data_IF_592885523824
#
_entry.id   IF_592885523824
#
_cell.length_a   1.000
_cell.length_b   1.000
_cell.length_c   1.000
_cell.angle_alpha   90.00
_cell.angle_beta   90.00
_cell.angle_gamma   90.00
#
_symmetry.space_group_name_H-M   'P 1'
#
loop_
_entity.id
_entity.type
_entity.pdbx_description
1 polymer ?
#
# COMPACT_ATOMS: atom_id res chain seq x y z
N UNK A 1 -19.26 -44.93 -21.25
CA UNK A 1 -18.47 -43.97 -21.55
C UNK A 1 -18.49 -42.53 -22.22
N UNK A 2 -20.13 -42.82 -22.91
CA UNK A 2 -20.07 -41.72 -23.68
C UNK A 2 -20.57 -40.52 -22.73
N UNK A 3 -21.85 -41.05 -22.10
CA UNK A 3 -22.49 -40.49 -20.78
C UNK A 3 -21.37 -39.62 -19.80
N UNK A 4 -19.93 -40.70 -19.59
CA UNK A 4 -19.11 -39.50 -18.60
C UNK A 4 -18.37 -38.81 -19.12
N UNK A 5 -17.90 -38.68 -20.49
CA UNK A 5 -17.25 -37.65 -21.26
C UNK A 5 -18.33 -36.46 -21.19
N UNK A 6 -19.64 -36.85 -21.65
CA UNK A 6 -20.71 -35.72 -21.78
C UNK A 6 -20.63 -34.87 -20.28
N UNK A 7 -20.54 -35.49 -19.06
CA UNK A 7 -20.62 -34.85 -17.92
C UNK A 7 -19.46 -33.85 -17.60
N UNK A 8 -17.81 -34.83 -17.83
CA UNK A 8 -16.77 -34.23 -17.89
C UNK A 8 -16.65 -32.50 -18.88
N UNK A 9 -17.32 -32.65 -20.41
CA UNK A 9 -17.52 -31.79 -20.82
C UNK A 9 -18.24 -30.21 -20.62
N UNK A 10 -19.33 -30.45 -19.81
CA UNK A 10 -20.18 -29.72 -19.17
C UNK A 10 -19.24 -29.26 -18.34
N UNK A 11 -18.98 -30.06 -16.96
CA UNK A 11 -18.31 -29.87 -16.25
C UNK A 11 -16.71 -28.36 -16.48
N UNK A 12 -16.45 -28.93 -17.70
CA UNK A 12 -15.43 -28.33 -18.15
C UNK A 12 -15.61 -27.02 -19.05
N UNK A 13 -16.88 -26.82 -19.57
CA UNK A 13 -17.41 -25.97 -20.09
C UNK A 13 -17.93 -24.90 -19.13
N UNK A 14 -18.08 -25.48 -17.93
CA UNK A 14 -18.48 -23.98 -16.67
C UNK A 14 -17.55 -23.93 -16.18
N UNK A 15 -16.49 -24.62 -15.85
CA UNK A 15 -15.52 -23.59 -15.20
C UNK A 15 -14.50 -22.56 -16.41
N UNK A 16 -14.64 -22.70 -17.44
CA UNK A 16 -14.24 -22.16 -18.06
C UNK A 16 -15.18 -20.72 -18.36
N UNK A 17 -15.90 -20.80 -18.26
CA UNK A 17 -17.47 -19.83 -18.54
C UNK A 17 -17.26 -18.55 -17.34
N UNK A 18 -16.83 -19.46 -15.74
CA UNK A 18 -16.89 -18.57 -14.81
C UNK A 18 -15.59 -17.75 -14.61
N UNK A 19 -14.79 -18.49 -14.99
CA UNK A 19 -13.18 -17.61 -15.16
C UNK A 19 -13.06 -16.44 -16.11
N UNK A 20 -13.79 -16.65 -17.05
CA UNK A 20 -14.09 -15.15 -18.07
C UNK A 20 -14.97 -14.49 -17.51
N UNK A 21 -16.09 -14.94 -17.01
CA UNK A 21 -17.31 -13.98 -16.15
C UNK A 21 -16.34 -12.66 -15.19
N UNK A 22 -15.48 -13.68 -14.37
CA UNK A 22 -14.60 -12.96 -13.41
C UNK A 22 -13.64 -12.43 -13.89
N UNK A 23 -12.68 -12.56 -15.14
CA UNK A 23 -12.03 -11.81 -15.61
C UNK A 23 -12.66 -10.32 -15.94
N UNK A 24 -13.57 -10.74 -16.62
CA UNK A 24 -14.48 -9.23 -17.15
C UNK A 24 -15.16 -8.52 -16.00
N UNK A 25 -15.40 -8.88 -14.94
CA UNK A 25 -15.92 -8.18 -14.06
C UNK A 25 -14.59 -8.01 -12.63
N UNK A 26 -13.89 -8.15 -13.43
CA UNK A 26 -12.53 -7.36 -12.72
C UNK A 26 -11.83 -6.44 -13.36
N UNK A 27 -11.94 -6.58 -14.57
CA UNK A 27 -11.48 -5.45 -15.59
C UNK A 27 -12.44 -4.69 -15.54
N UNK A 28 -14.23 -4.55 -15.50
CA UNK A 28 -15.06 -3.56 -15.09
C UNK A 28 -15.01 -2.76 -13.70
N UNK A 29 -14.67 -3.14 -12.63
CA UNK A 29 -14.56 -2.85 -11.49
C UNK A 29 -13.14 -2.00 -11.28
N UNK A 30 -11.84 -2.57 -12.03
CA UNK A 30 -10.90 -1.38 -12.47
C UNK A 30 -11.22 -0.33 -12.67
N UNK A 31 -11.73 -0.71 -14.20
CA UNK A 31 -12.10 0.57 -14.63
C UNK A 31 -13.23 2.02 -14.30
N UNK A 32 -13.80 1.22 -13.73
CA UNK A 32 -14.70 2.37 -12.64
C UNK A 32 -14.24 2.70 -11.65
N UNK A 33 -12.80 1.90 -10.78
CA UNK A 33 -12.07 2.62 -10.06
C UNK A 33 -11.37 3.52 -10.60
N UNK A 34 -10.63 3.76 -11.61
CA UNK A 34 -9.70 4.62 -12.52
C UNK A 34 -11.01 5.52 -12.44
N UNK A 35 -11.92 5.49 -12.82
CA UNK A 35 -12.65 6.89 -13.19
C UNK A 35 -12.78 7.40 -12.14
N UNK A 36 -13.33 7.13 -11.03
CA UNK A 36 -13.55 7.44 -9.45
C UNK A 36 -12.04 7.94 -9.20
N UNK A 37 -10.79 7.85 -9.09
CA UNK A 37 -9.47 7.92 -9.28
C UNK A 37 -9.42 9.48 -9.80
N UNK A 38 -9.39 8.98 -11.43
CA UNK A 38 -9.42 10.76 -11.70
C UNK A 38 -10.49 11.73 -11.61
N UNK A 39 -11.48 11.51 -10.87
CA UNK A 39 -12.37 12.05 -10.23
C UNK A 39 -11.77 13.02 -8.60
N UNK A 40 -10.79 12.11 -8.06
CA UNK A 40 -10.31 12.55 -6.87
C UNK A 40 -11.43 11.46 -5.10
N UNK A 41 -12.36 10.84 -5.96
CA UNK A 41 -13.03 10.18 -5.06
C UNK A 41 -12.46 8.83 -4.89
N UNK A 42 -11.62 8.81 -3.84
CA UNK A 42 -10.36 7.87 -3.60
C UNK A 42 -11.74 6.48 -2.83
N UNK A 43 -12.27 7.37 -1.85
CA UNK A 43 -13.29 6.07 -1.01
C UNK A 43 -13.91 5.41 -2.08
N UNK A 44 -15.00 5.93 -3.51
CA UNK A 44 -15.35 4.97 -4.06
C UNK A 44 -14.20 4.39 -5.27
N UNK A 45 -13.42 4.55 -5.41
CA UNK A 45 -12.21 4.25 -5.63
C UNK A 45 -11.72 2.55 -4.87
N UNK A 46 -11.45 2.89 -3.92
CA UNK A 46 -11.33 1.80 -2.50
C UNK A 46 -12.14 0.68 -2.83
N UNK A 47 -13.48 1.16 -2.70
CA UNK A 47 -14.77 0.29 -2.77
C UNK A 47 -14.53 -0.28 -4.18
N UNK A 48 -14.57 -0.29 -5.11
CA UNK A 48 -14.23 -0.91 -6.36
C UNK A 48 -13.04 -1.47 -6.76
N UNK A 49 -12.12 -1.65 -5.99
CA UNK A 49 -10.67 -2.11 -6.08
C UNK A 49 -11.10 -3.10 -4.88
N UNK A 50 -11.22 -2.97 -3.77
CA UNK A 50 -11.76 -4.07 -3.20
C UNK A 50 -12.71 -5.21 -3.24
N UNK A 51 -13.88 -4.94 -4.07
CA UNK A 51 -14.76 -5.99 -4.67
C UNK A 51 -14.10 -6.71 -5.89
N UNK A 52 -12.95 -5.96 -6.78
CA UNK A 52 -12.39 -6.57 -7.69
C UNK A 52 -11.06 -7.45 -7.19
N UNK A 53 -10.20 -7.34 -5.61
CA UNK A 53 -9.78 -8.51 -5.07
C UNK A 53 -10.26 -9.63 -4.67
N UNK A 54 -11.67 -9.12 -3.99
CA UNK A 54 -12.70 -10.15 -3.21
C UNK A 54 -12.51 -11.49 -4.46
N UNK A 55 -13.00 -10.84 -5.61
CA UNK A 55 -13.34 -11.74 -7.17
C UNK A 55 -11.51 -12.30 -7.79
N UNK A 56 -10.47 -11.64 -7.28
CA UNK A 56 -9.44 -12.18 -7.77
C UNK A 56 -8.65 -11.80 -7.19
N UNK A 57 -8.29 -11.83 -5.88
CA UNK A 57 -7.19 -11.27 -5.50
C UNK A 57 -4.93 -11.35 -5.63
N UNK A 58 -5.09 -12.63 -6.88
CA UNK A 58 -4.17 -12.69 -7.53
C UNK A 58 -3.55 -11.78 -8.84
N UNK A 59 -4.54 -10.84 -8.88
CA UNK A 59 -4.09 -9.39 -10.40
C UNK A 59 -3.23 -8.18 -9.32
N UNK A 60 -2.21 -8.32 -10.32
CA UNK A 60 -1.28 -7.95 -9.84
C UNK A 60 -1.60 -6.17 -9.72
N UNK A 61 -1.93 -5.68 -10.84
CA UNK A 61 -2.53 -4.08 -11.04
C UNK A 61 -3.77 -3.83 -10.13
N UNK A 62 -4.54 -4.72 -9.87
CA UNK A 62 -5.62 -4.22 -8.60
C UNK A 62 -5.41 -4.16 -7.42
N UNK A 63 -4.03 -4.63 -7.29
CA UNK A 63 -3.38 -4.46 -5.66
C UNK A 63 -2.29 -3.41 -5.84
N UNK A 64 -2.03 -3.48 -6.44
CA UNK A 64 -1.48 -2.11 -6.91
C UNK A 64 -2.22 -0.85 -7.03
N UNK A 65 -3.42 -0.61 -7.99
CA UNK A 65 -3.97 0.04 -7.89
C UNK A 65 -4.73 0.43 -6.52
N UNK A 66 -4.91 -0.45 -6.18
CA UNK A 66 -5.82 -0.29 -4.80
C UNK A 66 -4.44 0.06 -3.38
N UNK A 67 -3.49 0.03 -3.36
CA UNK A 67 -2.66 0.28 -2.76
C UNK A 67 -2.38 1.96 -3.19
N UNK A 68 -2.60 2.36 -4.55
CA UNK A 68 -2.38 3.84 -4.70
C UNK A 68 -3.76 4.25 -4.27
N UNK A 69 -4.55 3.79 -4.04
CA UNK A 69 -6.01 4.83 -3.88
C UNK A 69 -6.08 5.16 -1.96
N UNK A 70 -5.63 3.72 -1.17
CA UNK A 70 -5.47 3.75 0.08
C UNK A 70 -4.16 5.40 0.24
N UNK A 71 -2.98 5.14 -0.50
CA UNK A 71 -2.54 6.78 -0.60
C UNK A 71 -2.83 7.96 -0.53
N UNK A 72 -3.56 7.55 -1.38
CA UNK A 72 -4.38 9.41 -2.13
C UNK A 72 -5.15 9.42 -1.50
N UNK A 73 -5.74 8.49 -0.46
CA UNK A 73 -6.43 9.02 0.82
C UNK A 73 -5.71 9.06 2.12
N UNK A 74 -4.96 9.14 2.01
CA UNK A 74 -4.02 9.61 3.26
C UNK A 74 -4.56 8.18 4.51
N UNK A 75 -4.64 6.54 3.87
CA UNK A 75 -4.81 5.48 4.41
C UNK A 75 -3.22 4.84 4.56
N UNK A 76 -2.25 5.46 5.10
CA UNK A 76 -0.85 4.86 4.97
C UNK A 76 -0.76 3.30 5.74
N UNK A 77 -1.23 2.90 6.56
CA UNK A 77 -1.41 1.56 7.35
C UNK A 77 -1.85 0.66 6.03
N UNK A 78 -2.99 0.82 5.70
CA UNK A 78 -3.72 -0.10 4.24
C UNK A 78 -2.82 -0.19 3.26
N UNK A 79 -2.52 1.11 2.59
CA UNK A 79 -1.73 1.47 1.62
C UNK A 79 -0.27 0.06 1.66
N UNK A 80 0.13 0.52 2.91
CA UNK A 80 1.77 -0.37 2.95
C UNK A 80 1.23 -1.78 2.68
N UNK A 81 0.75 -1.62 3.73
CA UNK A 81 -0.46 -3.88 3.44
C UNK A 81 -0.64 -3.95 1.95
N UNK A 82 -1.36 -3.25 1.38
CA UNK A 82 -1.60 -3.32 -0.19
C UNK A 82 -0.79 -3.47 -0.75
N UNK A 83 0.13 -2.81 -0.82
CA UNK A 83 1.78 -2.50 -1.55
C UNK A 83 2.33 -4.06 -1.56
N UNK A 84 2.56 -4.45 -0.23
CA UNK A 84 3.23 -5.67 0.24
C UNK A 84 2.47 -7.03 -0.65
N UNK A 85 1.20 -6.78 -0.94
CA UNK A 85 0.96 -7.65 -1.42
C UNK A 85 1.41 -7.42 -2.69
N UNK A 86 0.79 -6.49 -3.69
CA UNK A 86 1.29 -6.27 -4.78
C UNK A 86 2.82 -6.61 -5.32
N UNK A 87 3.63 -6.15 -4.44
CA UNK A 87 4.83 -6.48 -4.46
C UNK A 87 5.18 -8.15 -4.20
N UNK A 88 4.74 -9.05 -3.89
CA UNK A 88 4.29 -10.40 -3.56
C UNK A 88 4.06 -11.60 -4.89
N UNK A 89 3.30 -10.29 -5.84
CA UNK A 89 2.43 -10.74 -7.15
C UNK A 89 3.58 -10.67 -8.12
N UNK A 90 4.09 -9.78 -7.90
CA UNK A 90 5.12 -8.87 -9.24
C UNK A 90 6.58 -8.16 -8.47
N UNK A 91 7.74 -8.92 -7.85
CA UNK A 91 8.41 -8.15 -7.67
C UNK A 91 9.66 -7.74 -7.91
N UNK A 92 9.43 -7.70 -9.39
CA UNK A 92 10.13 -6.75 -10.31
C UNK A 92 9.43 -5.62 -10.59
N UNK A 93 8.67 -5.22 -10.38
CA UNK A 93 7.96 -3.66 -10.75
C UNK A 93 8.46 -2.85 -9.27
N UNK A 94 9.44 -2.11 -9.81
CA UNK A 94 10.34 -1.00 -9.33
C UNK A 94 9.99 0.34 -8.43
N UNK A 95 8.11 0.80 -8.84
CA UNK A 95 7.36 1.94 -8.64
C UNK A 95 6.59 1.11 -7.18
N UNK A 96 6.43 -0.07 -7.17
CA UNK A 96 5.85 -0.78 -5.93
C UNK A 96 6.44 -0.23 -4.70
N UNK A 97 7.79 -0.68 -4.75
CA UNK A 97 9.05 -0.48 -3.85
C UNK A 97 9.17 1.38 -3.36
N UNK A 98 8.96 1.87 -4.31
CA UNK A 98 8.99 3.87 -4.40
C UNK A 98 7.69 3.86 -3.31
N UNK A 99 6.80 3.38 -3.70
CA UNK A 99 5.33 3.70 -3.37
C UNK A 99 5.31 3.45 -2.08
N UNK A 100 5.83 2.64 -1.96
CA UNK A 100 5.46 1.85 -0.29
C UNK A 100 6.71 2.40 0.82
N UNK A 101 7.67 2.43 0.13
CA UNK A 101 8.92 3.61 1.31
C UNK A 101 8.47 5.20 1.48
N UNK A 102 7.29 5.74 0.29
CA UNK A 102 6.59 6.85 0.25
C UNK A 102 5.47 7.15 1.13
N UNK A 103 4.60 5.47 1.90
CA UNK A 103 3.93 5.26 2.26
C UNK A 103 4.52 5.27 3.68
N UNK A 104 5.35 4.79 3.78
CA UNK A 104 6.15 4.35 5.56
C UNK A 104 6.85 5.89 5.74
N UNK A 105 7.36 6.67 5.12
CA UNK A 105 8.22 8.05 5.27
C UNK A 105 6.92 8.73 5.49
N UNK A 106 5.58 8.27 5.28
CA UNK A 106 4.39 9.34 5.20
C UNK A 106 3.87 9.34 7.15
N UNK A 107 3.60 7.86 7.11
CA UNK A 107 3.02 7.25 8.59
C UNK A 107 4.08 7.36 9.53
N UNK A 108 5.15 7.40 9.05
CA UNK A 108 6.44 7.64 10.19
C UNK A 108 6.40 9.51 11.18
N UNK A 109 6.06 10.54 9.54
CA UNK A 109 5.59 11.73 9.71
C UNK A 109 4.72 11.96 10.61
N UNK A 110 3.42 10.97 10.15
CA UNK A 110 2.34 11.34 10.53
C UNK A 110 2.45 10.98 12.60
N UNK A 111 3.44 10.06 12.75
CA UNK A 111 3.39 9.52 14.56
C UNK A 111 4.22 10.81 14.70
N UNK A 112 5.45 11.24 14.33
CA UNK A 112 6.60 12.60 14.72
C UNK A 112 5.46 13.50 14.74
N UNK A 113 5.19 13.71 14.07
CA UNK A 113 3.72 15.00 13.99
C UNK A 113 2.68 14.94 15.23
N UNK A 114 2.44 14.27 15.37
CA UNK A 114 1.51 13.51 16.63
C UNK A 114 0.09 13.64 15.90
N UNK A 115 -0.18 13.79 14.40
CA UNK A 115 -1.78 13.50 13.39
C UNK A 115 -2.06 11.92 13.31
N UNK A 116 -1.24 10.86 14.17
CA UNK A 116 -2.04 9.93 14.67
C UNK A 116 -1.26 9.28 15.50
N UNK A 117 -2.28 8.32 16.52
CA UNK A 117 -2.04 7.74 17.77
C UNK A 117 -1.68 6.45 17.54
N UNK A 118 -0.39 5.81 17.87
CA UNK A 118 -0.17 4.15 17.60
C UNK A 118 -0.97 3.49 18.93
N UNK A 119 -2.00 2.59 19.17
CA UNK A 119 -2.48 1.77 19.86
C UNK A 119 -1.58 0.71 20.58
N UNK A 120 -2.07 -0.14 21.56
CA UNK A 120 -1.17 -0.94 21.79
C UNK A 120 -1.09 -2.35 21.01
N UNK A 121 -2.24 -2.78 20.45
CA UNK A 121 -2.55 -3.95 19.17
C UNK A 121 -1.98 -3.69 17.45
N UNK A 122 -1.08 -2.41 17.88
CA UNK A 122 -0.16 -1.77 16.41
C UNK A 122 -1.18 -0.97 15.30
N UNK A 123 -2.41 -1.14 15.80
CA UNK A 123 -3.35 -0.20 15.04
C UNK A 123 -2.91 1.19 15.06
N UNK A 124 -3.45 2.19 14.01
CA UNK A 124 -3.24 3.42 13.99
C UNK A 124 -4.41 4.34 13.98
N UNK A 125 -4.49 4.82 14.72
CA UNK A 125 -5.62 5.97 14.52
C UNK A 125 -5.61 7.44 13.76
N UNK A 126 -6.41 8.09 13.31
CA UNK A 126 -6.19 9.89 13.10
C UNK A 126 -6.45 10.53 13.80
N UNK A 127 -5.97 11.59 14.68
CA UNK A 127 -5.83 12.02 15.96
C UNK A 127 -6.41 13.47 15.40
N UNK A 128 -7.97 13.88 15.95
CA UNK A 128 -8.82 15.12 15.54
C UNK A 128 -7.87 16.44 15.84
N UNK A 129 -8.12 17.28 14.62
CA UNK A 129 -7.28 18.47 14.80
C UNK A 129 -7.71 19.59 15.85
N UNK A 130 -8.61 19.26 16.51
CA UNK A 130 -9.71 19.63 17.61
C UNK A 130 -8.03 19.50 19.08
N UNK A 131 -7.78 18.26 18.95
CA UNK A 131 -6.78 18.00 20.19
C UNK A 131 -5.65 18.36 20.03
N UNK A 132 -5.22 18.56 18.71
CA UNK A 132 -3.74 19.22 18.30
C UNK A 132 -3.34 20.45 18.18
N UNK A 133 -4.40 21.58 19.33
CA UNK A 133 -4.00 22.69 19.23
C UNK A 133 -3.06 23.46 20.21
N UNK A 134 -2.63 22.22 21.04
CA UNK A 134 -1.71 22.83 21.85
C UNK A 134 -0.36 22.42 22.38
N UNK A 135 -0.01 23.72 22.29
CA UNK A 135 1.93 23.86 21.77
C UNK A 135 2.71 22.78 22.92
N UNK A 136 1.86 21.61 23.04
CA UNK A 136 2.69 20.40 23.60
C UNK A 136 3.74 19.37 23.09
N UNK A 137 5.10 19.47 23.07
CA UNK A 137 6.48 18.44 22.63
C UNK A 137 5.25 17.24 22.54
N UNK A 138 5.12 16.64 21.19
CA UNK A 138 4.14 14.93 21.52
C UNK A 138 5.50 14.03 21.99
N UNK A 139 5.08 13.42 22.94
CA UNK A 139 5.49 12.44 24.07
C UNK A 139 5.13 11.52 23.22
N UNK A 140 5.83 10.32 22.55
CA UNK A 140 5.48 9.12 22.05
C UNK A 140 5.33 8.07 22.75
N UNK A 141 4.73 7.35 22.47
CA UNK A 141 4.76 5.84 23.68
C UNK A 141 5.74 5.15 23.13
N UNK A 142 6.19 3.69 23.58
CA UNK A 142 6.96 3.07 22.98
C UNK A 142 6.42 2.35 21.76
N UNK A 143 5.09 2.02 21.51
CA UNK A 143 5.21 1.15 20.63
C UNK A 143 5.25 2.24 19.50
N UNK A 144 4.98 3.17 20.00
CA UNK A 144 5.17 4.72 18.65
C UNK A 144 6.11 4.45 18.19
N UNK A 145 7.40 4.74 19.51
CA UNK A 145 8.81 4.64 19.32
C UNK A 145 9.20 3.52 18.52
N UNK A 146 8.71 1.95 18.79
CA UNK A 146 9.14 1.13 18.03
C UNK A 146 8.45 0.86 16.34
N UNK A 147 7.34 1.20 16.11
CA UNK A 147 6.24 1.52 15.26
C UNK A 147 7.47 3.06 14.13
N UNK A 148 7.60 3.22 14.62
CA UNK A 148 8.53 4.62 13.73
C UNK A 148 9.70 4.19 13.26
N UNK A 149 10.41 3.40 14.17
CA UNK A 149 11.64 2.91 13.88
C UNK A 149 11.54 2.10 12.72
N UNK A 150 10.83 1.03 12.71
CA UNK A 150 10.33 -0.25 12.01
C UNK A 150 9.71 0.49 10.65
N UNK A 151 9.26 1.44 10.54
CA UNK A 151 8.90 2.17 9.26
C UNK A 151 9.73 2.82 8.73
N UNK A 152 11.05 3.47 9.36
CA UNK A 152 11.98 4.83 9.06
C UNK A 152 13.21 3.37 8.22
N UNK A 153 13.09 2.40 9.27
CA UNK A 153 14.69 1.42 8.63
C UNK A 153 13.79 0.20 7.22
N UNK A 154 12.35 0.28 7.01
CA UNK A 154 11.78 -0.70 6.05
C UNK A 154 11.78 0.65 4.87
N UNK A 155 11.46 2.00 5.04
CA UNK A 155 11.77 3.11 4.17
C UNK A 155 12.69 2.89 3.44
N UNK A 156 13.63 3.37 4.46
CA UNK A 156 15.45 2.90 3.65
C UNK A 156 15.33 1.96 2.82
N UNK A 157 14.86 0.44 3.45
CA UNK A 157 15.40 -0.20 2.48
C UNK A 157 14.37 -0.56 1.32
N UNK A 158 13.26 -0.78 1.22
CA UNK A 158 12.63 -0.43 0.44
C UNK A 158 12.94 0.98 -0.46
N UNK A 159 13.30 2.45 -0.64
CA UNK A 159 14.08 3.18 -1.25
C UNK A 159 15.68 2.32 -1.71
N UNK A 160 15.97 1.56 -1.24
CA UNK A 160 17.67 0.53 -1.79
C UNK A 160 17.08 -0.06 -2.90
N UNK A 161 15.85 -1.22 -2.49
CA UNK A 161 15.52 -2.21 -3.72
C UNK A 161 14.55 -1.02 -5.02
N UNK A 162 13.84 -0.07 -4.62
CA UNK A 162 14.01 0.23 -5.44
C UNK A 162 15.00 0.71 -6.73
N UNK A 163 15.92 1.28 -6.17
CA UNK A 163 16.97 1.97 -6.84
C UNK A 163 17.97 0.45 -7.37
N UNK A 164 18.12 -0.78 -6.84
CA UNK A 164 18.42 -1.78 -7.29
C UNK A 164 17.97 -2.22 -8.90
N UNK A 165 16.69 -1.90 -8.35
CA UNK A 165 15.44 -2.45 -9.83
C UNK A 165 15.31 -1.30 -10.89
N UNK A 166 15.44 0.06 -10.67
CA UNK A 166 15.25 1.21 -11.31
C UNK A 166 16.77 1.83 -11.79
N UNK A 167 17.08 1.53 -13.16
CA UNK A 167 18.56 2.22 -13.74
C UNK A 167 18.67 3.66 -13.74
N UNK A 168 17.72 3.99 -13.89
CA UNK A 168 17.38 5.56 -14.05
C UNK A 168 18.70 6.77 -13.30
N UNK A 169 19.50 6.95 -13.63
CA UNK A 169 20.48 8.22 -12.93
C UNK A 169 19.96 9.03 -12.17
N UNK A 170 18.76 10.01 -12.98
CA UNK A 170 18.34 11.07 -12.11
C UNK A 170 17.56 10.86 -11.23
N UNK A 171 16.96 9.57 -10.91
CA UNK A 171 16.38 9.51 -9.55
C UNK A 171 17.23 9.02 -8.52
N UNK A 172 18.66 8.70 -9.01
CA UNK A 172 19.45 8.29 -7.84
C UNK A 172 19.82 9.01 -7.19
N UNK A 173 20.00 10.04 -7.42
CA UNK A 173 20.25 11.46 -5.86
C UNK A 173 20.03 11.92 -5.45
N UNK A 174 18.34 11.90 -5.90
CA UNK A 174 17.27 11.80 -5.22
C UNK A 174 16.91 10.66 -3.93
N UNK A 175 16.35 9.45 -4.09
CA UNK A 175 16.62 9.05 -3.43
C UNK A 175 18.01 8.68 -2.38
N UNK A 176 19.21 9.02 -2.66
CA UNK A 176 20.01 9.05 -2.00
C UNK A 176 20.06 10.33 -0.89
N UNK A 177 19.14 11.10 -1.29
CA UNK A 177 19.06 12.23 -0.24
C UNK A 177 18.01 11.51 0.46
N UNK A 178 16.58 11.59 0.45
CA UNK A 178 16.03 10.64 0.74
C UNK A 178 16.38 9.99 2.11
N UNK A 179 16.95 8.71 1.27
CA UNK A 179 17.76 7.93 2.45
C UNK A 179 18.33 8.42 3.69
N UNK A 180 19.37 9.39 3.31
CA UNK A 180 20.00 10.14 4.35
C UNK A 180 18.98 11.05 5.34
N UNK A 181 18.32 11.53 4.47
CA UNK A 181 17.18 12.05 5.73
C UNK A 181 16.31 11.15 6.71
N UNK A 182 15.87 10.10 6.09
CA UNK A 182 15.45 8.77 7.06
C UNK A 182 16.63 8.52 8.31
N UNK A 183 17.82 8.53 7.54
CA UNK A 183 18.82 8.38 8.53
C UNK A 183 19.01 9.07 9.78
N UNK A 184 19.19 10.36 9.26
CA UNK A 184 18.83 11.10 10.65
C UNK A 184 17.55 11.53 11.50
N UNK A 185 16.54 11.36 11.00
CA UNK A 185 15.76 11.02 11.30
C UNK A 185 15.41 9.71 12.49
N UNK A 186 16.36 8.75 12.26
CA UNK A 186 16.23 7.38 12.83
C UNK A 186 17.13 7.74 14.11
N UNK A 187 18.24 8.36 14.00
CA UNK A 187 19.60 8.45 14.69
C UNK A 187 18.67 9.45 16.18
N UNK A 188 18.27 10.86 15.34
CA UNK A 188 17.29 11.58 16.77
C UNK A 188 16.74 10.86 17.68
N UNK A 189 15.96 9.78 16.85
CA UNK A 189 14.61 9.02 17.34
C UNK A 189 15.45 7.36 18.19
N UNK A 190 16.29 7.61 18.33
CA UNK A 190 17.43 6.33 19.08
C UNK A 190 17.83 7.05 20.36
N UNK A 191 18.30 8.35 20.56
CA UNK A 191 18.96 8.48 21.23
C UNK A 191 17.73 9.54 22.19
N UNK A 192 16.81 9.63 22.15
CA UNK A 192 15.39 9.89 23.37
C UNK A 192 14.70 9.21 23.45
#
# INVERSE_FOLDING_TARGET
MKKAFLLASILFISVISTACINNFAVQELNNKAKTFMDNGDYTSAIERLKSSVDLDSSVFETQYNLAVAYTKAEDYPNAIKTYGNAIKLNPDFADAYYSLAVCEENLAKDIIAGRVKVNDDNSVEKVDKTDAESDTKVVLSENSKKMLNDLLNNAISDYGLYQDKNTSQDDKTYIEEKVKELQMLLAQNVVK
#
